data_IF_746975507550
#
_entry.id   IF_746975507550
#
_cell.length_a   1.000
_cell.length_b   1.000
_cell.length_c   1.000
_cell.angle_alpha   90.00
_cell.angle_beta   90.00
_cell.angle_gamma   90.00
#
_symmetry.space_group_name_H-M   'P 1'
#
loop_
_entity.id
_entity.type
_entity.pdbx_description
1 polymer ?
#
# COMPACT_ATOMS: atom_id res chain seq x y z
N UNK A 1 -8.67 -10.84 4.22
CA UNK A 1 -8.51 -10.46 2.72
C UNK A 1 -7.18 -10.35 2.12
N UNK A 2 -6.39 -10.19 2.21
CA UNK A 2 -4.72 -10.07 1.89
C UNK A 2 -4.43 -11.56 1.95
N UNK A 3 -4.29 -12.18 3.55
CA UNK A 3 -3.98 -13.66 3.88
C UNK A 3 -4.73 -14.54 3.47
N UNK A 4 -6.21 -14.41 2.39
CA UNK A 4 -7.09 -15.20 1.88
C UNK A 4 -6.70 -15.09 0.62
N UNK A 5 -6.00 -14.41 -0.45
CA UNK A 5 -5.69 -14.17 -1.14
C UNK A 5 -4.46 -14.72 -1.78
N UNK A 6 -3.36 -14.30 -1.07
CA UNK A 6 -2.25 -15.34 -0.73
C UNK A 6 -2.18 -16.55 -0.89
N UNK A 7 -3.40 -16.93 0.29
CA UNK A 7 -3.48 -18.62 0.56
C UNK A 7 -4.32 -19.16 -0.57
N UNK A 8 -5.48 -18.57 -1.27
CA UNK A 8 -5.82 -19.32 -2.48
C UNK A 8 -4.24 -19.41 -3.79
N UNK A 9 -4.26 -18.10 -3.97
CA UNK A 9 -2.44 -18.09 -5.43
C UNK A 9 -1.76 -19.17 -4.76
N UNK A 10 -1.04 -19.21 -3.64
CA UNK A 10 -0.50 -20.05 -3.20
C UNK A 10 -0.36 -21.42 -3.19
N UNK A 11 -1.79 -21.64 -2.42
CA UNK A 11 -2.35 -23.14 -2.83
C UNK A 11 -2.24 -23.57 -4.34
N UNK A 12 -3.21 -22.88 -5.07
CA UNK A 12 -3.28 -23.14 -6.39
C UNK A 12 -1.59 -23.76 -7.04
N UNK A 13 -0.74 -23.13 -6.47
CA UNK A 13 0.56 -23.01 -7.17
C UNK A 13 0.98 -24.26 -6.62
N UNK A 14 1.09 -24.58 -5.79
CA UNK A 14 1.84 -24.92 -4.72
C UNK A 14 1.14 -27.09 -4.38
N UNK A 15 -0.28 -26.92 -4.35
CA UNK A 15 -1.15 -27.92 -3.95
C UNK A 15 -0.47 -29.30 -5.48
N UNK A 16 -0.31 -28.84 -6.45
CA UNK A 16 0.06 -30.15 -7.48
C UNK A 16 1.39 -30.25 -6.94
N UNK A 17 2.42 -29.50 -6.21
CA UNK A 17 3.36 -30.26 -5.87
C UNK A 17 3.69 -30.24 -4.64
N UNK A 18 2.50 -31.50 -3.83
CA UNK A 18 2.65 -31.98 -2.59
C UNK A 18 2.78 -30.90 -1.55
N UNK A 19 2.85 -29.88 -1.67
CA UNK A 19 3.12 -28.72 -0.45
C UNK A 19 2.04 -27.83 0.14
N UNK A 20 1.84 -28.43 1.39
CA UNK A 20 0.62 -27.78 2.19
C UNK A 20 0.97 -26.49 2.82
N UNK A 21 -0.08 -25.70 2.47
CA UNK A 21 -0.27 -24.05 2.72
C UNK A 21 -1.27 -24.21 3.83
N UNK A 22 -1.42 -24.05 4.82
CA UNK A 22 -2.53 -23.47 5.87
C UNK A 22 -2.47 -21.98 6.10
N UNK A 23 -4.04 -21.73 6.31
CA UNK A 23 -4.30 -20.45 6.50
C UNK A 23 -4.65 -20.16 7.95
N UNK A 24 -3.90 -19.20 8.72
CA UNK A 24 -4.13 -19.10 9.91
C UNK A 24 -4.67 -17.80 9.94
N UNK A 25 -6.13 -16.86 10.63
CA UNK A 25 -6.32 -15.68 10.58
C UNK A 25 -7.37 -15.29 11.95
N UNK A 26 -7.61 -13.84 12.47
CA UNK A 26 -8.35 -13.54 13.87
C UNK A 26 -9.83 -14.89 13.22
N UNK A 27 -10.77 -14.53 12.09
CA UNK A 27 -11.55 -15.20 11.96
C UNK A 27 -11.73 -16.85 11.64
N UNK A 28 -10.51 -17.30 11.15
CA UNK A 28 -10.44 -18.70 11.17
C UNK A 28 -8.85 -19.09 11.82
N UNK A 29 -9.43 -19.50 13.35
CA UNK A 29 -8.19 -20.00 13.89
C UNK A 29 -8.70 -21.64 13.58
N UNK A 30 -8.08 -22.20 12.39
CA UNK A 30 -8.66 -23.18 12.27
C UNK A 30 -7.59 -24.81 12.98
N UNK A 31 -8.54 -24.90 14.05
CA UNK A 31 -8.08 -26.34 14.54
C UNK A 31 -8.21 -27.70 13.77
N UNK A 32 -7.70 -27.20 12.74
CA UNK A 32 -7.91 -28.29 11.47
C UNK A 32 -6.49 -28.99 11.44
N UNK A 33 -6.71 -30.39 11.21
CA UNK A 33 -5.37 -31.21 11.44
C UNK A 33 -4.05 -31.55 10.44
N UNK A 34 -3.43 -30.35 10.50
CA UNK A 34 -2.65 -29.82 10.27
C UNK A 34 -1.82 -30.43 10.95
N UNK A 35 -0.88 -31.18 11.06
CA UNK A 35 -0.14 -31.29 12.23
C UNK A 35 1.19 -31.04 12.01
N UNK A 36 1.66 -30.83 10.82
CA UNK A 36 2.73 -29.99 10.48
C UNK A 36 2.60 -29.38 8.69
N UNK A 37 2.23 -27.87 8.91
CA UNK A 37 1.57 -27.32 7.56
C UNK A 37 3.44 -27.15 6.82
N UNK A 38 3.50 -27.02 5.40
CA UNK A 38 4.64 -26.54 5.16
C UNK A 38 5.21 -25.04 4.73
N UNK A 39 4.16 -24.58 4.50
CA UNK A 39 3.46 -22.83 4.70
C UNK A 39 2.49 -22.71 5.36
N UNK A 40 2.73 -21.29 6.12
CA UNK A 40 1.70 -20.41 6.96
C UNK A 40 1.49 -19.50 6.21
N UNK A 41 0.16 -19.13 5.84
CA UNK A 41 -0.31 -17.81 5.70
C UNK A 41 -1.05 -17.18 6.47
N UNK A 42 -0.86 -16.17 7.06
CA UNK A 42 -1.99 -15.35 8.12
C UNK A 42 -1.63 -13.65 8.28
N UNK A 43 -2.24 -13.16 9.53
CA UNK A 43 -1.97 -11.69 9.69
C UNK A 43 -1.06 -12.06 10.91
N UNK A 44 -1.07 -10.68 11.71
CA UNK A 44 -0.54 -10.68 13.02
C UNK A 44 -0.58 -12.22 13.98
N UNK A 45 -1.71 -12.57 13.92
CA UNK A 45 -2.10 -13.62 14.56
C UNK A 45 -0.91 -14.96 14.23
N UNK A 46 -0.37 -14.99 13.76
CA UNK A 46 1.06 -15.31 13.05
C UNK A 46 2.17 -15.72 14.29
N UNK A 47 1.89 -14.56 14.99
CA UNK A 47 3.06 -13.78 16.24
C UNK A 47 2.36 -14.23 17.43
N UNK A 48 1.40 -14.09 17.54
CA UNK A 48 0.79 -14.70 19.19
C UNK A 48 1.05 -15.60 19.38
N UNK A 49 1.58 -16.05 21.26
CA UNK A 49 1.36 -17.23 21.81
C UNK A 49 1.01 -18.58 21.26
N UNK A 50 1.17 -19.58 21.03
CA UNK A 50 1.22 -20.35 20.32
C UNK A 50 1.19 -21.55 19.37
N UNK A 51 1.63 -20.27 18.03
CA UNK A 51 1.83 -21.04 16.96
C UNK A 51 3.74 -21.73 17.30
N UNK A 52 3.61 -23.24 16.80
CA UNK A 52 5.00 -23.55 17.26
C UNK A 52 5.89 -23.87 15.82
N UNK A 53 6.57 -23.33 15.33
CA UNK A 53 7.22 -23.79 14.17
C UNK A 53 8.66 -24.71 14.15
N UNK A 54 8.44 -25.64 13.66
CA UNK A 54 9.69 -26.83 13.95
C UNK A 54 11.16 -25.68 13.20
N UNK A 55 10.77 -25.81 11.43
CA UNK A 55 11.91 -25.07 11.62
C UNK A 55 11.57 -24.04 10.28
N UNK A 56 11.51 -22.74 11.07
CA UNK A 56 11.16 -21.86 10.51
C UNK A 56 12.25 -21.02 9.71
N UNK A 57 12.35 -21.20 8.40
CA UNK A 57 13.66 -21.15 7.61
C UNK A 57 13.64 -19.26 6.72
N UNK A 58 12.09 -19.09 6.10
CA UNK A 58 11.76 -17.94 5.86
C UNK A 58 10.58 -17.05 6.58
N UNK A 59 10.75 -16.27 6.49
CA UNK A 59 9.44 -15.16 6.51
C UNK A 59 9.10 -13.77 5.55
N UNK A 60 8.18 -14.50 5.22
CA UNK A 60 7.76 -13.09 4.15
C UNK A 60 6.55 -12.23 4.41
N UNK A 61 7.15 -10.78 4.70
CA UNK A 61 6.08 -9.57 5.34
C UNK A 61 5.95 -8.99 3.85
N UNK A 62 3.93 -9.00 4.22
CA UNK A 62 3.43 -8.13 2.73
C UNK A 62 2.92 -6.68 2.96
N UNK A 63 3.09 -5.43 2.27
CA UNK A 63 2.90 -3.77 3.01
C UNK A 63 3.24 -3.93 4.69
N UNK A 64 4.44 -4.12 4.63
CA UNK A 64 5.31 -3.68 5.83
C UNK A 64 4.89 -2.64 7.01
N UNK A 65 3.98 -1.83 6.62
CA UNK A 65 3.71 -0.56 7.83
C UNK A 65 3.53 -0.82 9.37
N UNK A 66 3.29 -2.32 9.18
CA UNK A 66 2.78 -2.45 10.71
C UNK A 66 3.72 -3.45 11.16
N UNK A 67 4.75 -4.09 10.85
CA UNK A 67 6.01 -5.10 11.17
C UNK A 67 7.17 -4.13 11.44
N UNK A 68 7.23 -3.57 13.00
CA UNK A 68 8.32 -3.27 13.32
C UNK A 68 9.44 -4.16 14.01
N UNK A 69 10.51 -3.51 14.01
CA UNK A 69 11.88 -3.89 14.68
C UNK A 69 11.42 -4.77 16.20
N UNK A 70 10.81 -4.69 16.47
CA UNK A 70 10.20 -5.41 17.67
C UNK A 70 9.45 -6.72 17.58
N UNK A 71 9.19 -7.29 16.28
CA UNK A 71 8.34 -8.09 15.98
C UNK A 71 9.53 -9.07 15.37
N UNK A 72 10.49 -8.96 14.49
CA UNK A 72 11.90 -9.27 13.96
C UNK A 72 12.67 -9.68 15.32
N UNK A 73 13.06 -9.37 16.50
CA UNK A 73 13.20 -9.55 17.51
C UNK A 73 13.07 -10.72 18.11
N UNK A 74 11.21 -11.00 18.08
CA UNK A 74 10.18 -12.11 18.65
C UNK A 74 10.40 -13.53 17.50
N UNK A 75 10.51 -13.58 16.60
CA UNK A 75 10.98 -14.22 15.28
C UNK A 75 12.42 -14.78 15.89
N UNK A 76 14.12 -14.34 16.00
CA UNK A 76 14.81 -14.79 16.33
C UNK A 76 15.44 -15.75 17.68
N UNK A 77 14.33 -14.78 18.82
CA UNK A 77 14.59 -15.19 20.28
C UNK A 77 13.63 -16.34 20.59
N UNK A 78 12.22 -16.33 20.69
CA UNK A 78 11.45 -17.43 20.90
C UNK A 78 11.06 -18.44 19.97
N UNK A 79 10.94 -18.15 18.32
CA UNK A 79 10.12 -19.31 17.81
C UNK A 79 11.26 -20.15 16.92
N UNK A 80 12.64 -19.69 16.88
CA UNK A 80 13.65 -20.47 15.94
C UNK A 80 14.61 -21.19 17.19
N UNK A 81 14.89 -21.21 18.67
CA UNK A 81 16.22 -21.70 18.93
C UNK A 81 17.24 -20.72 18.81
N UNK A 82 17.26 -19.04 18.71
CA UNK A 82 18.50 -18.66 18.79
C UNK A 82 18.90 -18.62 17.35
N UNK A 83 18.17 -19.05 15.98
CA UNK A 83 18.90 -18.90 14.59
C UNK A 83 17.40 -17.52 14.17
N UNK A 84 18.13 -16.49 13.32
CA UNK A 84 17.32 -15.95 12.87
C UNK A 84 16.70 -16.51 11.06
N UNK A 85 15.50 -16.62 10.76
CA UNK A 85 15.25 -16.65 9.77
C UNK A 85 15.67 -16.03 8.68
N UNK A 86 15.53 -16.57 7.32
CA UNK A 86 15.61 -15.73 6.16
C UNK A 86 14.56 -14.45 6.06
N UNK A 87 14.68 -13.26 5.89
CA UNK A 87 13.33 -12.55 6.01
C UNK A 87 13.53 -11.55 4.35
N UNK A 88 12.04 -11.59 3.96
CA UNK A 88 11.84 -11.16 2.83
C UNK A 88 10.49 -10.03 2.78
N UNK A 89 10.70 -8.95 2.76
CA UNK A 89 9.71 -7.80 2.74
C UNK A 89 9.24 -7.09 1.15
N UNK A 90 7.80 -7.18 1.29
CA UNK A 90 7.25 -6.48 0.31
C UNK A 90 6.92 -5.56 0.42
N UNK A 91 6.65 -4.81 -0.28
CA UNK A 91 5.84 -3.07 -0.61
C UNK A 91 5.30 -2.64 -1.77
N UNK A 92 4.14 -2.75 -1.86
CA UNK A 92 4.03 -2.04 -3.42
C UNK A 92 3.55 -0.09 -3.40
N UNK A 93 4.08 0.39 -1.72
CA UNK A 93 3.96 1.44 -1.95
C UNK A 93 5.07 2.00 -2.15
N UNK A 94 5.62 2.87 -3.11
CA UNK A 94 6.74 3.55 -4.12
C UNK A 94 7.50 4.36 -2.72
N UNK A 95 8.24 3.80 -1.82
CA UNK A 95 9.38 4.51 -0.90
C UNK A 95 10.70 5.11 -1.85
N UNK A 96 10.33 6.75 -1.72
CA UNK A 96 11.71 7.80 -2.59
C UNK A 96 13.17 6.38 -2.08
N UNK A 97 13.70 6.11 -3.08
CA UNK A 97 14.63 5.69 -3.10
C UNK A 97 15.90 5.57 -1.90
N UNK A 98 15.73 7.22 -1.96
CA UNK A 98 17.41 7.65 -0.80
C UNK A 98 16.68 7.44 0.41
N UNK A 99 14.90 7.37 0.54
CA UNK A 99 14.62 7.07 2.30
C UNK A 99 14.91 5.59 2.53
N UNK A 100 14.57 4.34 1.34
CA UNK A 100 15.13 3.21 1.69
C UNK A 100 15.77 2.69 2.14
N UNK A 101 17.06 3.59 1.31
CA UNK A 101 18.61 3.34 1.65
C UNK A 101 18.72 4.07 2.78
N UNK A 102 18.21 4.68 3.30
CA UNK A 102 19.06 5.53 4.65
C UNK A 102 17.83 4.08 6.04
N UNK A 103 16.86 4.00 6.33
CA UNK A 103 16.43 3.92 6.48
C UNK A 103 15.92 2.33 6.61
N UNK A 104 16.25 1.27 6.11
CA UNK A 104 16.28 0.09 5.69
C UNK A 104 17.79 -0.73 5.50
N UNK A 105 18.70 0.67 5.80
CA UNK A 105 20.19 0.32 5.37
C UNK A 105 20.68 -0.97 5.77
N UNK A 106 20.08 -2.08 6.73
CA UNK A 106 20.27 -3.43 6.85
C UNK A 106 19.91 -4.38 6.07
N UNK A 107 19.24 -3.90 4.80
CA UNK A 107 18.32 -4.99 4.00
C UNK A 107 18.89 -4.44 2.46
N UNK A 108 18.79 -5.68 1.92
CA UNK A 108 19.48 -5.64 0.55
C UNK A 108 17.94 -5.33 -0.21
N UNK A 109 17.89 -4.51 -1.20
CA UNK A 109 16.76 -3.61 -1.77
C UNK A 109 17.05 -4.08 -3.16
N UNK A 110 15.71 -4.88 -3.33
CA UNK A 110 15.22 -5.42 -4.86
C UNK A 110 14.25 -4.46 -5.66
N UNK A 111 14.24 -3.92 -6.55
CA UNK A 111 13.65 -3.29 -7.37
C UNK A 111 12.90 -3.76 -8.64
N UNK A 112 11.49 -4.11 -8.29
CA UNK A 112 10.75 -4.46 -9.62
C UNK A 112 9.77 -3.05 -10.26
N UNK A 113 10.79 -2.72 -11.53
CA UNK A 113 10.49 -1.33 -12.20
C UNK A 113 9.51 -1.68 -13.74
N UNK A 114 9.89 -2.90 -13.91
CA UNK A 114 9.00 -3.55 -15.18
C UNK A 114 7.76 -3.98 -15.12
N UNK A 115 6.62 -3.66 -15.61
CA UNK A 115 5.54 -4.06 -16.04
C UNK A 115 5.76 -5.80 -16.64
N UNK A 116 4.68 -6.24 -16.67
CA UNK A 116 4.25 -7.82 -17.67
C UNK A 116 4.03 -7.45 -19.38
N UNK A 117 4.50 -7.78 -19.81
CA UNK A 117 4.59 -7.73 -21.46
C UNK A 117 2.87 -7.15 -21.98
N UNK A 118 2.26 -8.02 -21.59
CA UNK A 118 0.72 -8.02 -21.94
C UNK A 118 -0.19 -6.83 -21.36
N UNK A 119 0.49 -6.47 -20.24
CA UNK A 119 0.08 -4.88 -19.52
C UNK A 119 0.28 -3.60 -20.59
N UNK A 120 -1.48 -3.32 -20.19
CA UNK A 120 -1.44 -2.02 -21.03
C UNK A 120 -1.09 -0.84 -20.17
N UNK A 121 -0.88 0.11 -19.87
CA UNK A 121 -0.17 1.56 -19.72
C UNK A 121 -1.60 1.92 -19.05
N UNK A 122 -1.68 2.43 -18.17
CA UNK A 122 -3.15 2.85 -17.26
C UNK A 122 -3.11 4.41 -17.94
N UNK A 123 -3.79 4.96 -18.74
CA UNK A 123 -4.10 6.51 -19.33
C UNK A 123 -4.53 7.09 -18.64
N UNK A 124 -3.19 8.40 -17.51
CA UNK A 124 -3.51 9.12 -16.73
C UNK A 124 -4.14 10.41 -17.03
N UNK A 125 -5.01 10.75 -16.77
CA UNK A 125 -5.44 12.66 -17.28
C UNK A 125 -6.07 13.33 -15.46
N UNK A 126 -5.48 14.45 -15.70
CA UNK A 126 -5.68 15.64 -14.77
C UNK A 126 -6.78 16.27 -15.25
N UNK A 127 -8.27 16.06 -14.65
CA UNK A 127 -9.18 16.70 -15.15
C UNK A 127 -9.24 18.22 -14.04
N UNK A 128 -9.27 18.97 -14.91
CA UNK A 128 -9.66 20.31 -14.38
C UNK A 128 -10.90 20.86 -13.95
N UNK A 129 -11.75 21.08 -13.02
CA UNK A 129 -13.17 21.87 -12.54
C UNK A 129 -13.67 21.96 -13.89
N UNK A 130 -13.39 23.15 -15.15
CA UNK A 130 -13.95 22.80 -16.29
C UNK A 130 -14.42 21.58 -17.16
N UNK A 131 -13.67 20.75 -16.76
CA UNK A 131 -14.18 19.53 -17.66
C UNK A 131 -14.64 18.35 -16.77
N UNK A 132 -14.68 19.08 -15.38
CA UNK A 132 -15.72 17.44 -14.52
C UNK A 132 -16.73 17.27 -15.81
N UNK A 133 -17.58 17.55 -15.64
CA UNK A 133 -18.80 17.15 -16.30
C UNK A 133 -18.57 16.59 -18.38
N UNK A 134 -17.56 16.90 -18.59
CA UNK A 134 -17.38 16.09 -19.60
C UNK A 134 -16.69 14.86 -19.39
N UNK A 135 -15.90 14.80 -17.69
CA UNK A 135 -15.40 13.39 -18.04
C UNK A 135 -16.35 12.56 -17.08
N UNK A 136 -17.36 13.23 -16.35
CA UNK A 136 -18.58 12.63 -15.61
C UNK A 136 -19.29 11.51 -17.06
N UNK A 137 -19.46 12.64 -18.02
CA UNK A 137 -20.35 11.75 -19.42
C UNK A 137 -19.52 10.97 -19.99
N UNK A 138 -18.70 11.29 -20.15
CA UNK A 138 -17.59 10.32 -20.37
C UNK A 138 -17.08 8.34 -19.96
N UNK A 139 -16.94 8.90 -18.38
CA UNK A 139 -17.52 7.54 -18.11
C UNK A 139 -18.35 6.68 -18.05
N UNK A 140 -19.96 7.85 -17.31
CA UNK A 140 -21.18 7.26 -17.79
C UNK A 140 -21.08 6.39 -19.36
N UNK A 141 -20.77 6.74 -20.60
CA UNK A 141 -20.90 5.96 -21.69
C UNK A 141 -19.67 5.08 -22.07
N UNK A 142 -18.56 4.94 -21.34
CA UNK A 142 -17.64 3.74 -21.26
C UNK A 142 -18.51 2.53 -20.42
N UNK A 143 -18.63 3.07 -19.17
CA UNK A 143 -19.63 1.96 -18.13
C UNK A 143 -20.99 1.44 -18.98
N UNK A 144 -21.69 1.94 -19.40
CA UNK A 144 -23.20 1.25 -20.09
C UNK A 144 -22.53 0.83 -21.74
N UNK A 145 -21.54 1.80 -22.36
CA UNK A 145 -21.46 0.72 -24.09
C UNK A 145 -20.32 -0.39 -23.59
N UNK A 146 -19.26 -0.55 -22.62
CA UNK A 146 -18.46 -1.85 -22.70
C UNK A 146 -18.71 -2.54 -21.18
N UNK A 147 -19.81 -2.49 -20.75
CA UNK A 147 -19.88 -2.95 -19.35
C UNK A 147 -18.68 -3.47 -18.82
N UNK A 148 -17.95 -2.09 -18.65
CA UNK A 148 -16.92 -2.14 -17.58
C UNK A 148 -17.50 -1.16 -16.27
N UNK A 149 -16.36 -1.06 -15.35
CA UNK A 149 -16.73 -1.22 -14.06
C UNK A 149 -15.60 -0.13 -13.75
N UNK A 150 -16.21 0.91 -12.49
CA UNK A 150 -15.80 2.38 -12.34
C UNK A 150 -15.02 2.17 -10.70
N UNK A 151 -13.78 2.71 -10.27
CA UNK A 151 -13.94 3.22 -8.80
C UNK A 151 -13.83 4.68 -8.63
N UNK A 152 -14.46 4.98 -7.96
CA UNK A 152 -14.68 6.63 -7.24
C UNK A 152 -13.79 6.70 -6.00
N UNK A 153 -12.66 7.38 -6.05
CA UNK A 153 -12.26 7.61 -4.28
C UNK A 153 -12.30 8.88 -4.07
N UNK A 154 -12.65 8.97 -2.68
CA UNK A 154 -13.37 10.14 -2.16
C UNK A 154 -11.92 10.29 -0.89
N UNK A 155 -11.39 11.47 -0.85
CA UNK A 155 -10.41 11.27 -0.10
C UNK A 155 -10.74 11.31 1.75
N UNK A 156 -9.99 10.62 2.32
CA UNK A 156 -10.27 10.71 3.50
C UNK A 156 -9.13 12.29 3.93
N UNK A 157 -9.83 12.54 5.20
CA UNK A 157 -9.25 13.78 6.29
C UNK A 157 -9.26 13.35 7.48
N UNK A 158 -7.52 13.13 7.53
CA UNK A 158 -6.65 12.51 8.73
C UNK A 158 -6.82 12.27 9.98
N UNK A 159 -6.92 11.66 10.41
CA UNK A 159 -6.19 11.36 12.36
C UNK A 159 -6.87 11.32 13.22
N UNK A 160 -8.12 12.12 13.70
CA UNK A 160 -8.95 12.07 14.54
C UNK A 160 -10.85 11.06 14.18
N UNK A 161 -10.73 10.49 15.08
CA UNK A 161 -12.45 9.63 14.66
C UNK A 161 -13.07 10.59 14.36
N UNK A 162 -13.50 11.83 14.73
CA UNK A 162 -14.29 13.08 14.27
C UNK A 162 -13.70 13.24 12.48
N UNK A 163 -12.64 13.24 12.31
CA UNK A 163 -12.32 13.04 10.89
C UNK A 163 -12.36 12.05 10.19
N UNK A 164 -12.18 11.01 10.43
CA UNK A 164 -12.84 9.64 10.08
C UNK A 164 -14.57 10.07 9.74
N UNK A 165 -15.34 10.60 11.03
CA UNK A 165 -16.57 10.83 10.36
C UNK A 165 -16.76 11.86 9.60
N UNK A 166 -15.88 12.53 9.30
CA UNK A 166 -16.66 13.80 8.16
C UNK A 166 -15.73 13.42 6.96
N UNK A 167 -14.94 12.37 6.69
CA UNK A 167 -14.16 11.22 5.52
C UNK A 167 -15.72 10.85 4.63
N UNK A 168 -16.35 9.94 6.37
CA UNK A 168 -17.85 9.19 6.30
C UNK A 168 -18.67 9.98 4.87
N UNK A 169 -19.01 11.13 6.05
CA UNK A 169 -20.26 12.18 5.36
C UNK A 169 -19.82 12.33 4.33
N UNK A 170 -18.38 12.85 3.93
CA UNK A 170 -18.18 13.26 2.54
C UNK A 170 -18.19 12.23 1.47
N UNK A 171 -18.09 11.13 1.14
CA UNK A 171 -17.90 9.56 0.74
C UNK A 171 -19.46 9.36 0.55
N UNK A 172 -20.33 9.47 1.78
CA UNK A 172 -21.84 9.23 1.64
C UNK A 172 -23.06 10.26 0.52
N UNK A 173 -22.10 11.59 0.75
CA UNK A 173 -23.18 12.60 0.10
C UNK A 173 -22.28 12.97 -1.18
N UNK A 174 -21.39 12.25 -1.94
CA UNK A 174 -20.40 12.05 -3.14
C UNK A 174 -20.98 11.20 -3.41
N UNK A 175 -21.37 10.03 -2.93
CA UNK A 175 -22.38 8.87 -3.16
C UNK A 175 -23.76 9.46 -3.71
N UNK A 176 -24.23 9.77 -2.57
CA UNK A 176 -26.22 10.24 -2.75
C UNK A 176 -25.86 11.67 -4.35
N UNK A 177 -24.95 12.47 -4.14
CA UNK A 177 -24.77 13.24 -5.59
C UNK A 177 -24.80 12.90 -6.70
N UNK A 178 -23.65 11.62 -6.92
CA UNK A 178 -23.20 10.90 -8.59
C UNK A 178 -24.41 10.10 -8.62
N UNK A 179 -25.08 9.38 -7.38
CA UNK A 179 -26.37 8.31 -7.88
C UNK A 179 -27.19 9.40 -8.36
N UNK A 180 -27.76 10.53 -7.24
CA UNK A 180 -28.83 11.23 -8.07
C UNK A 180 -28.64 11.72 -9.44
N UNK A 181 -27.93 12.72 -9.17
CA UNK A 181 -27.21 13.85 -10.20
C UNK A 181 -26.94 13.75 -11.34
N UNK A 182 -25.60 12.51 -11.35
CA UNK A 182 -24.31 12.25 -12.53
C UNK A 182 -24.70 11.46 -13.11
N UNK A 183 -24.84 10.35 -12.30
CA UNK A 183 -25.17 8.53 -12.66
C UNK A 183 -26.72 8.27 -12.29
N UNK A 184 -27.79 9.01 -12.68
CA UNK A 184 -28.91 8.00 -12.20
C UNK A 184 -29.63 6.76 -12.77
N UNK A 185 -28.92 6.47 -13.61
CA UNK A 185 -29.11 4.87 -14.54
C UNK A 185 -28.34 4.21 -14.26
N UNK A 186 -27.32 4.66 -13.26
CA UNK A 186 -26.10 3.23 -13.00
C UNK A 186 -26.04 2.60 -11.41
N UNK A 187 -26.19 1.34 -11.23
CA UNK A 187 -25.72 0.99 -10.19
C UNK A 187 -24.78 1.56 -9.42
N UNK A 188 -24.48 1.85 -8.61
CA UNK A 188 -23.74 2.05 -7.78
C UNK A 188 -23.49 1.69 -6.28
N UNK A 189 -22.37 1.74 -5.05
CA UNK A 189 -22.38 1.01 -4.52
C UNK A 189 -21.36 1.77 -3.70
N UNK A 190 -21.41 2.15 -1.84
CA UNK A 190 -20.47 3.00 -1.28
C UNK A 190 -19.49 1.48 -0.24
N UNK A 191 -18.65 1.87 -0.35
CA UNK A 191 -17.74 1.22 0.61
C UNK A 191 -16.99 2.37 1.71
N UNK A 192 -16.94 2.47 2.72
CA UNK A 192 -15.98 3.13 3.92
C UNK A 192 -15.50 2.80 5.11
N UNK A 193 -14.61 3.14 5.62
CA UNK A 193 -14.05 2.75 6.87
C UNK A 193 -14.71 2.02 7.95
N UNK A 194 -16.59 2.53 7.70
CA UNK A 194 -17.33 2.17 8.74
C UNK A 194 -18.33 0.77 8.07
N UNK A 195 -17.90 0.66 6.88
CA UNK A 195 -19.11 -0.68 6.11
C UNK A 195 -18.24 -1.91 7.50
N UNK A 196 -19.84 -2.61 7.55
CA UNK A 196 -19.25 -4.08 8.14
C UNK A 196 -18.76 -4.66 7.62
N UNK A 197 -18.08 -5.69 8.19
CA UNK A 197 -17.01 -6.84 6.99
C UNK A 197 -18.18 -7.80 6.57
N UNK A 198 -18.96 -8.03 6.74
CA UNK A 198 -20.06 -8.51 6.12
C UNK A 198 -20.83 -7.72 4.96
N UNK A 199 -21.47 -6.78 5.39
CA UNK A 199 -21.60 -6.09 4.09
C UNK A 199 -20.74 -5.36 2.77
N UNK A 200 -19.34 -5.00 3.62
CA UNK A 200 -18.30 -5.12 2.79
C UNK A 200 -18.31 -6.47 1.64
N UNK A 201 -17.99 -7.56 2.10
CA UNK A 201 -18.09 -8.78 1.33
C UNK A 201 -19.30 -8.76 0.31
N UNK A 202 -20.02 -8.70 0.83
CA UNK A 202 -21.63 -8.66 0.04
C UNK A 202 -21.50 -7.66 -1.30
N UNK A 203 -21.00 -6.67 -1.08
CA UNK A 203 -20.47 -5.39 -2.34
C UNK A 203 -19.58 -5.43 -2.92
N UNK A 204 -18.75 -6.30 -2.35
CA UNK A 204 -17.48 -6.64 -3.15
C UNK A 204 -17.82 -8.00 -3.93
N UNK A 205 -18.50 -8.59 -3.94
CA UNK A 205 -18.80 -10.05 -4.55
C UNK A 205 -20.24 -9.78 -5.71
N UNK A 206 -21.00 -8.10 -5.06
CA UNK A 206 -21.70 -7.72 -6.41
C UNK A 206 -21.40 -6.67 -7.31
N UNK A 207 -19.86 -6.17 -7.16
CA UNK A 207 -18.68 -5.55 -7.67
C UNK A 207 -18.32 -6.54 -8.35
N UNK A 208 -17.56 -7.91 -8.39
CA UNK A 208 -16.83 -8.84 -8.97
C UNK A 208 -18.07 -9.16 -10.11
N UNK A 209 -19.16 -9.22 -9.60
CA UNK A 209 -20.46 -9.94 -10.52
C UNK A 209 -20.88 -8.80 -11.86
N UNK A 210 -20.73 -7.86 -10.98
CA UNK A 210 -20.91 -7.06 -12.18
C UNK A 210 -22.46 -6.79 -12.04
N UNK A 211 -22.93 -6.29 -11.11
CA UNK A 211 -24.19 -6.06 -10.07
C UNK A 211 -24.04 -4.60 -9.74
N UNK A 212 -22.66 -4.13 -9.80
CA UNK A 212 -22.40 -2.70 -9.32
C UNK A 212 -21.83 -2.23 -10.37
N UNK A 213 -22.30 -0.92 -10.99
CA UNK A 213 -21.30 -0.51 -12.30
C UNK A 213 -19.99 0.79 -11.67
N UNK A 214 -20.87 1.08 -10.58
CA UNK A 214 -19.50 2.21 -10.13
C UNK A 214 -19.39 2.18 -8.30
N UNK A 215 -18.28 1.74 -8.03
CA UNK A 215 -17.95 2.26 -6.90
C UNK A 215 -17.31 3.20 -6.11
N UNK A 216 -18.32 4.18 -5.02
CA UNK A 216 -17.10 5.07 -4.38
C UNK A 216 -16.74 4.18 -3.23
N UNK A 217 -15.61 5.00 -3.17
CA UNK A 217 -14.72 4.65 -1.73
C UNK A 217 -13.57 5.80 -0.82
N UNK A 218 -13.63 5.68 0.28
CA UNK A 218 -12.46 6.22 0.50
C UNK A 218 -11.16 5.43 0.44
N UNK A 219 -10.03 5.57 0.79
CA UNK A 219 -9.08 4.92 0.47
C UNK A 219 -8.40 3.70 1.45
N UNK A 220 -9.68 3.77 2.54
CA UNK A 220 -9.13 2.08 3.50
C UNK A 220 -9.97 1.13 2.73
N UNK A 221 -10.00 1.13 0.89
CA UNK A 221 -9.95 0.44 -0.17
C UNK A 221 -8.96 -0.50 0.18
N UNK A 222 -7.64 0.48 0.95
CA UNK A 222 -6.08 0.13 0.72
C UNK A 222 -5.66 -1.24 0.75
N UNK A 223 -5.78 -2.40 0.61
CA UNK A 223 -5.43 -3.47 0.17
C UNK A 223 -6.41 -4.75 -0.20
N UNK A 224 -5.87 -5.39 -1.16
CA UNK A 224 -6.10 -6.64 -1.97
C UNK A 224 -7.56 -6.80 -2.71
N UNK A 225 -8.09 -5.32 -3.47
CA UNK A 225 -9.55 -5.55 -3.98
C UNK A 225 -8.61 -5.85 -5.54
N UNK A 226 -9.41 -6.98 -6.15
CA UNK A 226 -8.90 -7.12 -7.45
C UNK A 226 -10.41 -7.45 -8.25
N UNK A 227 -10.66 -6.41 -9.06
CA UNK A 227 -11.75 -6.54 -9.85
C UNK A 227 -11.09 -6.29 -11.50
N UNK A 228 -10.97 -7.47 -11.76
CA UNK A 228 -10.53 -7.23 -13.60
C UNK A 228 -10.89 -6.49 -14.84
N UNK A 229 -12.39 -6.11 -14.47
CA UNK A 229 -13.65 -5.47 -15.01
C UNK A 229 -13.47 -3.46 -14.89
N UNK A 230 -12.78 -3.59 -13.71
CA UNK A 230 -12.84 -2.29 -13.16
C UNK A 230 -11.82 -1.77 -13.98
N UNK A 231 -11.81 -0.99 -14.57
CA UNK A 231 -10.99 -0.35 -15.81
C UNK A 231 -10.75 1.34 -15.56
N UNK A 232 -12.07 1.80 -14.58
CA UNK A 232 -11.56 3.35 -14.71
C UNK A 232 -11.40 3.35 -13.35
N UNK A 233 -10.67 4.25 -12.90
CA UNK A 233 -10.20 4.92 -11.61
C UNK A 233 -10.22 6.63 -11.73
N UNK A 234 -11.57 6.81 -11.23
CA UNK A 234 -12.17 8.60 -10.76
C UNK A 234 -11.32 8.75 -9.13
N UNK A 235 -10.35 9.77 -8.35
CA UNK A 235 -9.68 9.94 -7.50
C UNK A 235 -10.50 11.56 -7.46
N UNK A 236 -11.28 11.83 -6.45
CA UNK A 236 -11.84 12.80 -6.61
C UNK A 236 -10.96 14.00 -5.52
N UNK A 237 -10.48 15.06 -5.96
CA UNK A 237 -9.76 16.28 -4.86
C UNK A 237 -8.34 15.53 -4.54
N UNK A 238 -7.95 15.42 -6.23
CA UNK A 238 -6.47 14.50 -6.11
C UNK A 238 -5.78 14.80 -5.15
N UNK A 239 -5.31 16.39 -5.75
CA UNK A 239 -4.78 17.42 -4.63
C UNK A 239 -4.06 17.01 -3.09
N UNK A 240 -5.01 16.35 -2.50
CA UNK A 240 -5.15 16.25 -1.24
C UNK A 240 -4.06 14.68 -1.07
N UNK A 241 -4.31 13.54 -2.43
CA UNK A 241 -3.14 13.00 -2.17
C UNK A 241 -2.01 12.74 -2.44
N UNK A 242 -1.15 12.17 -1.74
CA UNK A 242 0.14 12.03 -2.25
C UNK A 242 0.35 11.36 -3.08
N UNK A 243 1.26 11.78 -3.94
CA UNK A 243 2.03 10.80 -5.63
C UNK A 243 1.84 9.71 -5.44
N UNK A 244 2.42 9.19 -4.20
CA UNK A 244 2.42 7.42 -3.96
C UNK A 244 1.83 6.98 -3.56
N UNK A 245 0.51 7.75 -2.81
CA UNK A 245 -1.00 7.11 -2.36
C UNK A 245 -1.47 7.34 -4.67
N UNK A 246 -1.28 8.36 -4.65
CA UNK A 246 -2.39 7.96 -5.91
C UNK A 246 -1.90 7.25 -7.00
N UNK A 247 -0.68 7.04 -7.22
CA UNK A 247 0.20 5.72 -7.56
C UNK A 247 -0.22 4.31 -7.47
N UNK A 248 -0.67 4.10 -5.98
CA UNK A 248 -1.01 2.79 -5.53
C UNK A 248 -2.50 2.61 -6.10
N UNK A 249 -3.70 3.67 -6.09
CA UNK A 249 -5.06 3.65 -6.85
C UNK A 249 -4.79 3.32 -7.59
N UNK A 250 -3.89 4.36 -8.72
CA UNK A 250 -4.03 3.61 -9.90
C UNK A 250 -3.47 2.58 -10.51
N UNK A 251 -2.81 2.17 -9.58
CA UNK A 251 -1.94 0.80 -9.65
C UNK A 251 -3.28 -0.38 -9.60
N UNK A 252 -4.54 -0.04 -8.74
CA UNK A 252 -6.13 -0.77 -8.69
C UNK A 252 -6.61 -1.18 -10.03
N UNK A 253 -6.39 -0.44 -10.95
CA UNK A 253 -6.66 -0.93 -12.43
C UNK A 253 -6.07 -1.19 -13.04
N UNK A 254 -6.53 -1.81 -14.40
CA UNK A 254 -5.32 -1.97 -15.69
C UNK A 254 -4.88 -3.94 -15.28
N UNK A 255 -5.59 -4.82 -14.82
CA UNK A 255 -5.50 -5.57 -14.64
C UNK A 255 -6.05 -6.78 -15.25
N UNK A 256 -6.79 -6.58 -16.33
CA UNK A 256 -7.33 -7.30 -17.50
C UNK A 256 -6.38 -6.56 -19.05
N UNK A 257 -6.61 -7.34 -19.80
CA UNK A 257 -6.25 -7.03 -21.28
C UNK A 257 -6.78 -5.18 -21.98
N UNK A 258 -8.14 -5.05 -20.63
CA UNK A 258 -8.75 -3.30 -21.24
C UNK A 258 -7.62 -3.04 -20.59
N UNK A 259 -7.80 -1.43 -21.80
CA UNK A 259 -7.16 -0.24 -21.68
C UNK A 259 -8.09 0.08 -20.80
N UNK A 260 -7.17 0.72 -19.73
CA UNK A 260 -7.75 1.37 -18.16
C UNK A 260 -7.24 2.47 -17.81
N UNK A 261 -8.17 3.59 -17.64
CA UNK A 261 -7.97 4.90 -17.12
C UNK A 261 -7.62 5.22 -15.50
N UNK A 262 -7.55 6.30 -15.51
CA UNK A 262 -7.11 7.17 -14.07
C UNK A 262 -7.33 8.93 -14.43
N UNK A 263 -8.53 9.09 -13.66
CA UNK A 263 -9.03 10.31 -13.88
C UNK A 263 -8.81 11.06 -12.59
N UNK A 264 -7.64 11.81 -12.23
CA UNK A 264 -7.82 12.74 -11.12
C UNK A 264 -8.27 14.12 -10.97
N UNK A 265 -9.39 14.25 -10.19
CA UNK A 265 -10.00 15.28 -10.51
C UNK A 265 -9.50 16.26 -9.64
N UNK A 266 -9.27 17.17 -10.43
CA UNK A 266 -8.57 18.61 -9.25
C UNK A 266 -9.52 19.89 -8.94
N UNK A 267 -9.61 20.35 -7.83
CA UNK A 267 -10.40 21.78 -7.05
C UNK A 267 -10.15 22.27 -6.98
N UNK A 268 -9.81 23.98 -7.37
CA UNK A 268 -9.51 25.00 -7.19
C UNK A 268 -7.44 25.19 -7.02
N UNK A 269 -7.19 24.48 -7.87
CA UNK A 269 -6.30 24.19 -7.28
C UNK A 269 -4.92 25.16 -8.39
N UNK A 270 -4.29 25.75 -7.26
CA UNK A 270 -2.74 26.53 -7.37
C UNK A 270 -1.93 26.04 -8.92
N UNK A 271 -1.75 26.44 -9.91
CA UNK A 271 -0.66 26.30 -10.53
C UNK A 271 0.30 24.96 -10.21
N UNK A 272 0.86 25.38 -9.26
CA UNK A 272 2.02 24.27 -8.52
C UNK A 272 1.70 22.81 -8.85
N UNK A 273 0.12 22.73 -7.53
CA UNK A 273 -0.64 21.78 -7.58
C UNK A 273 -0.93 21.05 -9.05
N UNK A 274 -0.98 21.19 -9.62
CA UNK A 274 -1.55 20.84 -11.11
C UNK A 274 -0.34 20.33 -11.90
N UNK A 275 0.79 21.30 -11.85
CA UNK A 275 2.27 20.67 -12.48
C UNK A 275 2.46 19.25 -11.39
N UNK A 276 2.33 19.65 -9.91
CA UNK A 276 2.36 18.34 -9.05
C UNK A 276 2.02 17.21 -9.92
N UNK A 277 0.56 17.19 -9.68
CA UNK A 277 -0.25 16.04 -10.37
C UNK A 277 -0.19 15.17 -11.89
N UNK A 278 0.60 16.86 -12.58
CA UNK A 278 0.81 16.37 -13.78
C UNK A 278 1.60 15.15 -14.23
N UNK A 279 2.97 15.05 -12.86
CA UNK A 279 3.71 14.20 -13.20
C UNK A 279 3.20 12.62 -13.35
N UNK A 280 1.89 12.25 -12.66
CA UNK A 280 1.05 11.35 -12.52
C UNK A 280 0.94 10.64 -14.48
N UNK A 281 0.98 11.90 -15.11
CA UNK A 281 0.65 11.38 -16.50
C UNK A 281 2.37 11.08 -17.33
N UNK A 282 3.22 11.95 -16.79
CA UNK A 282 4.48 11.45 -17.75
C UNK A 282 4.75 9.86 -16.90
N UNK A 283 5.15 9.60 -15.60
CA UNK A 283 5.82 8.69 -15.25
C UNK A 283 4.81 7.77 -14.66
N UNK A 284 5.42 6.19 -15.36
CA UNK A 284 4.78 5.05 -14.56
C UNK A 284 5.43 4.89 -13.36
N UNK A 285 6.15 4.67 -13.09
CA UNK A 285 7.40 4.87 -12.05
C UNK A 285 7.11 5.45 -10.68
N UNK A 286 6.57 4.49 -9.86
CA UNK A 286 5.95 4.63 -8.24
C UNK A 286 7.12 5.33 -7.85
N UNK A 287 8.17 4.54 -8.08
CA UNK A 287 9.73 5.72 -6.94
C UNK A 287 10.27 7.14 -7.46
N UNK A 288 10.08 7.15 -8.84
CA UNK A 288 10.58 8.38 -9.04
C UNK A 288 9.18 9.44 -8.71
N UNK A 289 7.88 9.01 -8.98
CA UNK A 289 6.59 9.82 -8.40
C UNK A 289 6.96 9.77 -6.70
N UNK A 290 7.39 8.94 -6.03
CA UNK A 290 7.46 9.33 -4.59
C UNK A 290 9.01 10.34 -4.23
N UNK A 291 9.71 10.37 -5.26
CA UNK A 291 10.74 11.22 -4.88
C UNK A 291 10.46 12.48 -5.33
N UNK A 292 9.63 12.41 -6.14
CA UNK A 292 9.00 14.22 -6.35
C UNK A 292 8.50 14.58 -5.39
N UNK A 293 7.29 13.42 -4.85
CA UNK A 293 6.70 14.15 -3.99
C UNK A 293 7.63 14.67 -2.48
N UNK A 294 8.47 13.88 -2.31
CA UNK A 294 9.34 14.73 -1.35
C UNK A 294 9.71 15.65 -1.98
N UNK A 295 10.18 15.87 -2.93
CA UNK A 295 10.85 17.30 -3.25
C UNK A 295 9.93 18.32 -3.57
N UNK A 296 8.82 18.24 -3.80
CA UNK A 296 7.64 19.36 -3.97
C UNK A 296 7.05 19.50 -2.71
N UNK A 297 6.43 18.32 -2.03
CA UNK A 297 5.83 18.57 -0.66
C UNK A 297 6.70 18.92 0.77
N UNK A 298 7.92 18.45 0.19
CA UNK A 298 9.34 18.51 1.38
C UNK A 298 9.29 17.45 2.25
N UNK A 299 10.35 16.91 3.25
CA UNK A 299 9.97 16.23 4.02
C UNK A 299 8.93 16.60 5.26
N UNK A 300 9.12 17.30 5.98
CA UNK A 300 8.02 17.48 6.99
C UNK A 300 6.58 17.26 6.46
N UNK A 301 6.14 17.18 5.48
CA UNK A 301 4.82 16.94 4.93
C UNK A 301 4.18 15.69 4.99
N UNK A 302 5.94 14.88 4.10
CA UNK A 302 5.25 13.29 4.06
C UNK A 302 5.87 12.33 5.26
N UNK A 303 6.62 12.84 6.07
CA UNK A 303 6.87 12.80 7.27
C UNK A 303 5.72 12.66 8.62
N UNK A 304 5.12 13.44 8.53
CA UNK A 304 3.95 13.81 8.91
C UNK A 304 2.43 12.75 9.17
N UNK A 305 2.70 12.30 7.80
CA UNK A 305 1.88 11.20 7.67
C UNK A 305 2.43 10.07 8.03
N UNK A 306 3.66 9.88 7.94
CA UNK A 306 4.31 8.76 8.39
C UNK A 306 5.46 8.37 9.57
N UNK A 307 4.55 9.78 10.48
CA UNK A 307 4.83 9.52 11.63
C UNK A 307 4.77 8.44 12.75
N UNK A 308 4.21 8.18 12.64
CA UNK A 308 3.72 6.21 13.15
C UNK A 308 4.77 5.31 13.21
N UNK A 309 5.71 5.71 13.76
CA UNK A 309 7.19 4.77 13.73
C UNK A 309 8.62 5.10 13.45
N UNK A 310 8.76 6.54 13.09
CA UNK A 310 9.75 6.96 12.46
C UNK A 310 10.80 7.83 13.34
N UNK A 311 11.36 8.04 13.43
CA UNK A 311 12.05 7.85 14.40
C UNK A 311 12.52 9.89 14.58
N UNK A 312 13.02 10.14 15.84
CA UNK A 312 12.82 12.06 15.84
C UNK A 312 14.93 11.76 15.52
N UNK A 313 15.08 12.34 14.42
CA UNK A 313 16.70 13.05 14.59
C UNK A 313 16.71 13.75 15.40
N UNK A 314 17.87 13.96 16.45
CA UNK A 314 18.52 14.94 17.20
C UNK A 314 19.22 15.84 16.18
N UNK A 315 19.73 15.37 14.91
CA UNK A 315 20.42 16.50 14.13
C UNK A 315 20.41 15.97 12.47
N UNK A 316 20.41 16.46 11.93
CA UNK A 316 20.38 16.50 10.28
C UNK A 316 18.62 15.87 10.13
N UNK A 317 18.16 15.94 9.00
CA UNK A 317 17.16 15.53 8.16
C UNK A 317 17.22 14.31 7.32
N UNK A 318 15.95 13.60 7.49
CA UNK A 318 15.99 12.90 6.17
C UNK A 318 15.84 12.66 4.86
N UNK A 319 15.28 13.93 4.68
CA UNK A 319 15.34 14.78 3.02
C UNK A 319 17.09 14.50 2.85
N UNK A 320 18.46 14.97 3.70
CA UNK A 320 19.43 15.15 3.25
C UNK A 320 19.73 14.05 2.96
N UNK A 321 19.86 14.05 1.34
CA UNK A 321 20.39 12.73 0.48
C UNK A 321 21.70 12.67 0.55
N UNK A 322 22.66 13.61 0.80
CA UNK A 322 23.81 13.87 0.75
C UNK A 322 24.17 13.49 2.36
N UNK A 323 23.94 14.02 2.85
CA UNK A 323 24.21 13.58 4.10
C UNK A 323 24.06 12.26 4.83
N UNK A 324 23.15 11.55 4.33
CA UNK A 324 22.60 9.95 4.31
C UNK A 324 23.83 9.18 4.11
N UNK A 325 23.99 9.78 3.19
CA UNK A 325 24.90 8.89 2.07
C UNK A 325 26.87 9.29 2.58
N UNK A 326 26.82 10.01 3.13
CA UNK A 326 28.08 10.47 3.53
C UNK A 326 27.90 9.83 4.95
N UNK A 327 27.10 9.42 5.82
CA UNK A 327 27.11 8.79 7.06
C UNK A 327 27.27 7.53 7.23
N UNK A 328 26.03 6.79 5.56
CA UNK A 328 26.19 5.44 5.25
C UNK A 328 27.86 4.86 4.96
N UNK A 329 28.72 5.79 4.08
CA UNK A 329 29.99 5.30 3.94
C UNK A 329 30.94 5.26 4.98
N UNK A 330 30.82 6.33 5.62
CA UNK A 330 31.60 6.23 7.09
C UNK A 330 31.33 5.39 7.79
N UNK A 331 30.08 4.92 7.93
CA UNK A 331 29.67 3.96 9.02
C UNK A 331 30.20 2.43 8.25
N UNK A 332 29.84 2.04 7.28
CA UNK A 332 30.70 0.79 6.36
C UNK A 332 32.14 1.11 6.48
N UNK A 333 33.05 1.90 6.45
CA UNK A 333 34.10 2.36 6.85
C UNK A 333 34.38 1.68 8.38
N UNK A 334 34.06 2.43 8.96
CA UNK A 334 34.10 2.26 10.63
C UNK A 334 33.72 0.37 10.91
N UNK A 335 32.72 0.25 10.50
CA UNK A 335 32.68 -1.24 10.74
C UNK A 335 33.80 -2.18 10.50
N UNK A 336 33.97 -2.02 9.55
CA UNK A 336 35.82 -2.68 9.12
C UNK A 336 36.59 -2.68 9.80
N UNK A 337 36.73 -1.75 10.56
CA UNK A 337 37.75 -1.19 12.04
C UNK A 337 37.04 -1.05 13.49
N UNK A 338 36.46 -1.74 13.78
CA UNK A 338 35.39 -1.97 14.82
C UNK A 338 36.29 -1.93 16.12
N UNK A 339 37.13 -2.61 15.82
CA UNK A 339 38.14 -2.89 16.85
C UNK A 339 39.35 -1.74 17.48
N UNK A 340 39.00 -0.44 16.56
CA UNK A 340 39.71 0.96 16.23
C UNK A 340 39.00 1.65 17.05
N UNK A 341 37.40 1.70 17.57
CA UNK A 341 36.16 2.12 18.44
C UNK A 341 35.66 1.36 19.07
N UNK A 342 36.68 1.60 20.45
CA UNK A 342 36.04 0.57 21.75
C UNK A 342 35.01 1.22 22.44
N UNK A 343 34.53 2.34 22.09
CA UNK A 343 33.16 3.13 22.73
C UNK A 343 32.09 2.39 22.00
N UNK A 344 32.40 2.47 20.44
CA UNK A 344 31.41 2.28 19.59
C UNK A 344 30.74 0.20 19.68
N UNK A 345 31.96 -0.59 19.85
CA UNK A 345 32.22 -1.26 19.90
C UNK A 345 30.99 -2.16 21.17
N UNK A 346 31.36 -1.38 22.62
CA UNK A 346 30.57 -1.41 23.44
C UNK A 346 28.94 -1.21 23.25
N UNK A 347 28.74 -0.13 22.32
CA UNK A 347 27.52 0.41 22.77
C UNK A 347 26.76 -0.94 21.60
N UNK A 348 27.38 -0.69 20.87
CA UNK A 348 26.98 -1.82 19.93
C UNK A 348 26.57 -3.23 20.90
N UNK A 349 27.03 -3.79 21.40
CA UNK A 349 26.62 -4.73 22.43
C UNK A 349 26.08 -5.03 23.20
N UNK A 350 25.45 -3.09 23.78
CA UNK A 350 25.01 -2.87 24.68
C UNK A 350 23.28 -2.88 24.37
N UNK A 351 23.29 -2.76 23.38
CA UNK A 351 22.05 -2.18 22.39
C UNK A 351 21.44 -3.88 21.59
N UNK A 352 20.62 -4.68 21.87
CA UNK A 352 19.93 -5.61 21.53
C UNK A 352 19.05 -5.18 20.22
N UNK A 353 18.90 -3.87 19.98
CA UNK A 353 18.32 -2.81 18.89
C UNK A 353 18.82 -1.44 18.14
N UNK A 354 19.08 -1.59 17.39
CA UNK A 354 19.83 -0.72 16.74
C UNK A 354 19.00 -0.05 15.51
N UNK A 355 17.58 0.07 16.26
CA UNK A 355 16.82 1.28 15.49
C UNK A 355 17.15 2.61 15.69
N UNK A 356 16.82 3.36 15.14
CA UNK A 356 17.03 4.85 15.22
C UNK A 356 16.41 5.29 16.31
N UNK A 357 16.92 5.56 17.17
CA UNK A 357 16.49 6.67 18.68
C UNK A 357 17.53 8.10 18.43
#
# INVERSE_FOLDING_TARGET
ILAMQHFKTLKSILDPFGINVALMTSAQKTKGPYKSPDIFVGTHSLLQKGVNFKNLALVIVDEQHRFGVAQRALLGKELTGGKAPHMLTMTATPIPRTIALTMYGDLDLSLLDEMPKERLKVKTWVVPRRKREAAYKWIKKQVKSTSEQAFIVCPLIEESEKETMKSVRAASAEFERLSKKVFPDLKMGLLHGKTKAQEKEKIMQEMRGGKIDILVATPVVEVGIDIPDATIMMIETAERFGLAQLHQLRGRVGRSNKQSYCLLFAENSPPRVLTRLRAMERTMSGAELAELDLRLRGPGEVYGTMQHGFPELNAGSFSDTALIKKARAAAEEMFKKLDKYPKLKKRLEEKESIGPN
#
